data_IF_416482340583
#
_entry.id   IF_416482340583
#
_cell.length_a   1.000
_cell.length_b   1.000
_cell.length_c   1.000
_cell.angle_alpha   90.00
_cell.angle_beta   90.00
_cell.angle_gamma   90.00
#
_symmetry.space_group_name_H-M   'P 1'
#
loop_
_entity.id
_entity.type
_entity.pdbx_description
1 polymer ?
#
# COMPACT_ATOMS: atom_id res chain seq x y z
N UNK A 1 -26.06 -31.43 26.68
CA UNK A 1 -24.77 -30.71 26.07
C UNK A 1 -24.24 -29.61 25.72
N UNK A 2 -23.08 -28.62 25.58
CA UNK A 2 -22.75 -27.41 25.01
C UNK A 2 -21.76 -28.17 24.34
N UNK A 3 -21.67 -27.38 23.07
CA UNK A 3 -20.87 -27.16 22.14
C UNK A 3 -20.42 -25.74 21.43
N UNK A 4 -19.17 -25.33 22.30
CA UNK A 4 -18.80 -24.12 21.76
C UNK A 4 -18.30 -23.60 20.61
N UNK A 5 -18.41 -21.78 20.08
CA UNK A 5 -17.43 -21.66 19.43
C UNK A 5 -16.43 -21.94 18.85
N UNK A 6 -16.11 -21.89 17.49
CA UNK A 6 -14.73 -21.27 16.79
C UNK A 6 -15.48 -20.60 15.48
N UNK A 7 -15.34 -19.07 15.63
CA UNK A 7 -15.09 -17.83 15.08
C UNK A 7 -15.60 -17.97 13.67
N UNK A 8 -16.70 -17.10 13.18
CA UNK A 8 -16.79 -16.96 11.74
C UNK A 8 -15.39 -15.81 11.09
N UNK A 9 -14.75 -16.49 10.34
CA UNK A 9 -13.66 -15.62 9.53
C UNK A 9 -14.93 -15.04 8.12
N UNK A 10 -15.20 -14.21 8.28
CA UNK A 10 -15.83 -13.07 7.40
C UNK A 10 -15.31 -12.39 6.97
N UNK A 11 -13.99 -12.39 5.95
CA UNK A 11 -13.30 -11.49 5.60
C UNK A 11 -12.75 -11.88 4.49
N UNK A 12 -13.62 -11.74 3.08
CA UNK A 12 -13.15 -11.77 2.37
C UNK A 12 -14.21 -11.55 1.17
N UNK A 13 -14.96 -10.64 0.96
CA UNK A 13 -16.01 -9.79 -0.03
C UNK A 13 -16.39 -8.93 0.11
N UNK A 14 -16.26 -8.08 1.02
CA UNK A 14 -16.96 -6.56 1.15
C UNK A 14 -15.82 -5.08 0.81
N UNK A 15 -14.52 -6.00 0.41
CA UNK A 15 -13.67 -4.67 0.15
C UNK A 15 -13.41 -4.49 -1.29
N UNK A 16 -13.94 -5.55 -2.16
CA UNK A 16 -14.09 -5.61 -3.55
C UNK A 16 -15.62 -4.71 -3.97
N UNK A 17 -16.59 -4.95 -3.22
CA UNK A 17 -17.93 -4.17 -3.46
C UNK A 17 -17.29 -2.36 -3.37
N UNK A 18 -17.27 -2.68 -1.96
CA UNK A 18 -17.16 -1.13 -1.03
C UNK A 18 -16.28 -0.22 -2.20
N UNK A 19 -15.62 -0.79 -2.78
CA UNK A 19 -14.18 0.17 -3.96
C UNK A 19 -15.29 0.41 -5.19
N UNK A 20 -16.24 -0.46 -5.36
CA UNK A 20 -17.29 -0.36 -6.65
C UNK A 20 -18.37 0.96 -6.30
N UNK A 21 -18.93 1.30 -4.89
CA UNK A 21 -20.54 1.68 -4.98
C UNK A 21 -19.47 3.39 -4.35
N UNK A 22 -18.22 3.28 -4.16
CA UNK A 22 -17.94 4.89 -4.10
C UNK A 22 -17.87 5.35 -5.39
N UNK A 23 -17.16 5.22 -6.26
CA UNK A 23 -17.25 5.43 -7.63
C UNK A 23 -18.44 5.92 -8.40
N UNK A 24 -19.11 5.08 -7.89
CA UNK A 24 -20.73 5.08 -8.76
C UNK A 24 -21.62 6.26 -8.15
N UNK A 25 -21.67 6.73 -6.61
CA UNK A 25 -22.45 7.57 -6.21
C UNK A 25 -22.14 8.84 -6.12
N UNK A 26 -20.41 9.16 -6.83
CA UNK A 26 -20.37 11.00 -7.19
C UNK A 26 -20.58 11.03 -8.69
N UNK A 27 -21.67 10.55 -9.33
CA UNK A 27 -22.14 10.69 -10.73
C UNK A 27 -22.96 11.60 -10.67
N UNK A 28 -23.14 13.23 -9.86
CA UNK A 28 -23.05 14.27 -10.41
C UNK A 28 -22.23 15.60 -9.65
N UNK A 29 -21.32 15.69 -10.16
CA UNK A 29 -20.38 17.21 -10.05
C UNK A 29 -20.14 17.31 -11.56
N UNK A 30 -20.36 18.35 -12.74
CA UNK A 30 -20.54 18.54 -13.67
C UNK A 30 -18.92 18.37 -14.75
N UNK A 31 -18.95 17.37 -15.25
CA UNK A 31 -18.18 16.92 -16.88
C UNK A 31 -16.93 17.73 -17.27
N UNK A 32 -15.93 17.30 -17.20
CA UNK A 32 -14.95 17.93 -18.13
C UNK A 32 -13.11 17.28 -17.80
N UNK A 33 -12.56 17.75 -16.33
CA UNK A 33 -11.40 18.22 -16.62
C UNK A 33 -10.71 17.21 -15.15
N UNK A 34 -11.44 16.92 -14.11
CA UNK A 34 -10.73 16.83 -12.84
C UNK A 34 -11.40 15.59 -12.33
N UNK A 35 -10.35 14.83 -11.96
CA UNK A 35 -10.23 13.45 -11.12
C UNK A 35 -10.18 12.24 -11.52
N UNK A 36 -9.40 11.98 -12.81
CA UNK A 36 -8.78 10.77 -12.78
C UNK A 36 -7.03 10.85 -12.23
N UNK A 37 -6.09 11.75 -11.66
CA UNK A 37 -5.78 11.83 -10.72
C UNK A 37 -5.54 11.47 -8.87
N UNK A 38 -6.71 11.58 -8.59
CA UNK A 38 -7.19 11.29 -7.40
C UNK A 38 -7.39 9.90 -7.20
N UNK A 39 -7.60 9.03 -8.23
CA UNK A 39 -8.48 7.78 -8.39
C UNK A 39 -7.72 6.68 -8.02
N UNK A 40 -6.20 7.09 -8.40
CA UNK A 40 -5.10 5.83 -8.04
C UNK A 40 -5.16 5.38 -6.33
N UNK A 41 -5.55 5.08 -5.56
CA UNK A 41 -5.53 5.05 -4.46
C UNK A 41 -4.10 4.05 -3.98
N UNK A 42 -3.02 4.64 -3.85
CA UNK A 42 -1.69 3.91 -3.95
C UNK A 42 -1.65 3.14 -3.00
N UNK A 43 -1.78 1.95 -2.97
CA UNK A 43 -1.74 0.97 -1.65
C UNK A 43 -0.43 0.92 -0.57
N UNK A 44 -0.67 1.73 0.19
CA UNK A 44 0.20 1.81 1.09
C UNK A 44 0.57 0.39 1.41
N UNK A 45 2.04 0.26 2.01
CA UNK A 45 2.83 -1.09 2.51
C UNK A 45 2.74 -1.31 3.95
N UNK A 46 1.89 -2.36 4.13
CA UNK A 46 2.22 -2.45 5.27
C UNK A 46 3.71 -3.31 5.81
N UNK A 47 3.25 -3.10 7.59
CA UNK A 47 4.75 -4.07 8.25
C UNK A 47 4.93 -5.28 7.72
N UNK A 48 6.48 -5.54 7.04
CA UNK A 48 6.97 -7.01 6.58
C UNK A 48 6.73 -7.10 4.97
N UNK A 49 5.80 -6.81 4.32
CA UNK A 49 5.53 -6.29 2.80
C UNK A 49 7.04 -5.81 2.06
N UNK A 50 7.50 -6.35 0.86
CA UNK A 50 8.55 -6.09 0.14
C UNK A 50 8.26 -5.01 -0.94
N UNK A 51 8.83 -4.09 -0.73
CA UNK A 51 8.27 -3.06 -1.80
C UNK A 51 9.76 -2.94 -2.95
N UNK A 52 9.52 -1.89 -4.11
CA UNK A 52 10.76 -1.93 -4.94
C UNK A 52 10.48 -0.27 -5.16
N UNK A 53 11.63 0.48 -4.74
CA UNK A 53 11.71 1.58 -5.47
C UNK A 53 12.00 1.98 -6.17
N UNK A 54 11.28 3.44 -7.10
CA UNK A 54 11.71 3.64 -8.14
C UNK A 54 13.00 3.85 -8.80
N UNK A 55 13.82 3.62 -7.42
CA UNK A 55 15.96 3.77 -7.85
C UNK A 55 16.00 2.49 -7.53
N UNK A 56 15.50 1.42 -7.55
CA UNK A 56 15.83 -0.12 -7.87
C UNK A 56 16.35 -0.60 -6.53
N UNK A 57 15.64 0.01 -5.24
CA UNK A 57 16.39 -0.21 -4.42
C UNK A 57 14.87 -1.50 -3.66
N UNK A 58 14.98 -2.63 -3.33
CA UNK A 58 14.18 -3.84 -3.07
C UNK A 58 14.31 -3.88 -1.48
N UNK A 59 13.20 -3.75 -0.95
CA UNK A 59 13.08 -3.93 1.04
C UNK A 59 11.91 -4.66 1.32
N UNK A 60 12.19 -4.61 2.57
CA UNK A 60 10.77 -4.82 3.15
C UNK A 60 10.93 -4.19 4.32
N UNK A 61 9.08 -3.88 4.51
CA UNK A 61 9.08 -2.78 5.15
C UNK A 61 9.28 -3.03 7.02
N UNK A 62 9.85 -2.27 7.41
CA UNK A 62 9.70 -2.36 9.09
C UNK A 62 8.86 -1.46 10.07
N UNK A 63 8.96 -0.19 9.09
CA UNK A 63 7.84 1.03 9.72
C UNK A 63 7.01 1.74 8.78
N UNK A 64 5.84 1.93 8.68
CA UNK A 64 5.21 2.88 7.88
C UNK A 64 5.12 4.25 8.71
N UNK A 65 4.99 5.37 8.42
CA UNK A 65 5.16 6.71 8.55
C UNK A 65 3.89 7.78 7.33
N UNK A 66 3.63 8.39 8.12
CA UNK A 66 2.70 9.19 7.43
C UNK A 66 2.66 9.32 6.00
N UNK A 67 4.21 9.35 5.32
CA UNK A 67 4.12 10.09 4.27
C UNK A 67 5.44 8.89 3.59
N UNK A 68 6.04 7.90 4.34
CA UNK A 68 6.84 6.77 3.93
C UNK A 68 6.89 5.99 4.76
N UNK A 69 7.63 4.89 4.07
CA UNK A 69 8.04 3.55 5.24
C UNK A 69 10.11 3.38 5.18
N UNK A 70 10.36 2.85 6.10
CA UNK A 70 11.43 2.33 6.86
C UNK A 70 11.37 1.20 6.21
N UNK A 71 12.60 0.51 5.73
CA UNK A 71 12.58 -0.66 4.79
C UNK A 71 14.30 -1.32 5.23
N UNK A 72 14.17 -2.69 5.25
CA UNK A 72 15.20 -3.08 5.48
C UNK A 72 16.12 -3.40 4.04
N UNK A 73 16.95 -3.37 3.63
CA UNK A 73 17.59 -3.23 1.98
C UNK A 73 17.73 -4.65 1.47
N UNK A 74 17.09 -5.69 0.99
CA UNK A 74 17.48 -6.58 0.85
C UNK A 74 18.20 -6.65 -0.55
N UNK A 75 18.10 -5.74 -1.61
CA UNK A 75 18.52 -5.80 -2.67
C UNK A 75 18.82 -4.22 -3.07
N UNK A 76 20.06 -3.87 -3.99
CA UNK A 76 20.66 -2.14 -3.55
C UNK A 76 20.95 -2.28 -5.21
N UNK A 77 20.67 -1.97 -6.34
CA UNK A 77 20.72 -1.78 -7.23
C UNK A 77 20.96 -0.39 -8.20
N UNK A 78 20.84 0.57 -6.78
CA UNK A 78 21.62 2.32 -7.18
C UNK A 78 22.92 2.16 -6.51
N UNK A 79 23.53 3.47 -7.29
CA UNK A 79 25.28 3.64 -6.65
C UNK A 79 24.77 4.38 -5.39
N UNK A 80 24.00 4.32 -4.70
CA UNK A 80 24.08 4.44 -3.04
C UNK A 80 24.24 3.42 -2.06
N UNK A 81 25.77 4.13 -1.08
CA UNK A 81 25.95 2.94 0.01
C UNK A 81 24.53 3.60 1.34
N UNK A 82 23.90 2.99 2.14
CA UNK A 82 23.24 2.55 3.16
C UNK A 82 23.74 2.34 4.55
N UNK A 83 23.60 3.16 5.28
CA UNK A 83 24.09 2.74 6.81
C UNK A 83 23.21 1.26 7.66
N UNK A 84 23.53 0.96 8.13
CA UNK A 84 22.77 -0.57 8.86
C UNK A 84 21.63 -1.34 7.75
N UNK A 85 21.60 -0.90 6.34
CA UNK A 85 21.04 -1.44 5.32
C UNK A 85 19.65 -1.12 5.47
N UNK A 86 19.24 0.20 6.19
CA UNK A 86 18.03 0.73 6.39
C UNK A 86 18.02 2.22 5.16
N UNK A 87 16.99 2.28 4.62
CA UNK A 87 16.43 3.51 4.32
C UNK A 87 14.60 3.67 4.35
N UNK A 88 14.80 4.79 3.60
CA UNK A 88 13.33 6.35 3.80
C UNK A 88 12.92 5.92 2.83
N UNK A 89 11.82 5.42 1.99
CA UNK A 89 10.52 5.59 1.02
C UNK A 89 9.41 5.99 0.84
N UNK A 90 9.40 7.32 0.34
CA UNK A 90 8.18 7.43 -0.15
C UNK A 90 7.40 7.07 -0.61
N UNK A 91 6.06 6.51 0.41
CA UNK A 91 4.70 6.42 -0.44
C UNK A 91 4.89 6.59 -1.78
N UNK A 92 4.98 7.87 -2.42
CA UNK A 92 4.92 7.95 -3.82
C UNK A 92 5.71 7.24 -4.87
N UNK A 93 7.08 6.88 -3.93
CA UNK A 93 8.29 6.71 -4.89
C UNK A 93 8.23 4.95 -4.77
N UNK A 94 7.24 4.21 -4.34
CA UNK A 94 7.38 2.94 -4.40
C UNK A 94 6.55 1.39 -4.96
N UNK A 95 6.60 0.34 -5.71
CA UNK A 95 5.66 -0.87 -5.90
C UNK A 95 5.78 -1.53 -4.52
N UNK A 96 4.38 -2.16 -4.53
CA UNK A 96 4.27 -3.19 -3.35
C UNK A 96 4.67 -4.44 -4.37
N UNK A 97 5.23 -5.63 -4.01
CA UNK A 97 5.44 -6.71 -5.01
C UNK A 97 5.03 -7.90 -3.75
#
# INVERSE_FOLDING_TARGET
>A
MREKNHVRNVNNRNEMEAVGDYYLNNKTLGKGEMKMEAAMKMRIADIGDEIVSNKGIKGKVEMVKENSVIIEILENLSDREYVNNRTVVSHKNYVII
#
